data_IF_869640276119
#
_entry.id   IF_869640276119
#
_cell.length_a   1.000
_cell.length_b   1.000
_cell.length_c   1.000
_cell.angle_alpha   90.00
_cell.angle_beta   90.00
_cell.angle_gamma   90.00
#
_symmetry.space_group_name_H-M   'P 1'
#
loop_
_entity.id
_entity.type
_entity.pdbx_description
1 polymer ?
#
# COMPACT_ATOMS: atom_id res chain seq x y z
N UNK A 1 14.34 6.57 28.63
CA UNK A 1 14.34 6.30 27.63
C UNK A 1 13.06 6.71 26.41
N UNK A 2 13.24 7.50 25.58
CA UNK A 2 12.30 7.54 24.47
C UNK A 2 11.51 6.66 23.87
N UNK A 3 10.24 6.72 23.61
CA UNK A 3 9.55 5.53 23.21
C UNK A 3 9.93 5.10 21.97
N UNK A 4 10.23 4.57 20.78
CA UNK A 4 10.35 4.45 19.68
C UNK A 4 9.55 5.69 18.87
N UNK A 5 9.68 6.70 18.29
CA UNK A 5 8.11 7.32 17.28
C UNK A 5 8.40 6.12 16.34
N UNK A 6 7.05 5.46 16.11
CA UNK A 6 6.89 4.88 15.48
C UNK A 6 6.69 5.31 13.48
N UNK A 7 7.10 4.47 12.80
CA UNK A 7 7.13 4.88 11.01
C UNK A 7 5.99 5.53 10.84
N UNK A 8 5.76 6.99 9.83
CA UNK A 8 4.84 7.73 9.55
C UNK A 8 5.09 6.81 8.17
N UNK A 9 3.70 6.20 7.97
CA UNK A 9 3.83 5.41 6.65
C UNK A 9 3.35 5.81 5.96
N UNK A 10 3.21 6.20 4.60
CA UNK A 10 2.23 7.05 3.36
C UNK A 10 1.37 6.13 3.43
N UNK A 11 2.24 5.23 2.96
CA UNK A 11 1.32 3.91 1.88
C UNK A 11 1.39 2.75 2.57
N UNK A 12 0.21 1.96 3.00
CA UNK A 12 0.27 0.36 3.31
C UNK A 12 -0.27 -0.10 2.27
N UNK A 13 0.65 -1.31 1.54
CA UNK A 13 0.03 -2.22 0.41
C UNK A 13 0.25 -3.65 1.02
N UNK A 14 -1.11 -4.52 1.09
CA UNK A 14 -1.16 -5.70 1.33
C UNK A 14 -1.04 -6.36 -0.75
N UNK A 15 -0.70 -6.95 -1.11
CA UNK A 15 -0.28 -7.65 -2.14
C UNK A 15 -1.21 -9.43 -1.51
N UNK A 16 -2.11 -9.56 -2.64
CA UNK A 16 -2.43 -11.21 -2.62
C UNK A 16 -2.59 -11.67 -3.73
N UNK A 17 -2.52 -12.76 -4.17
CA UNK A 17 -2.73 -13.58 -5.82
C UNK A 17 -4.24 -13.88 -6.10
N UNK A 18 -5.04 -14.02 -5.01
CA UNK A 18 -6.17 -14.57 -5.48
C UNK A 18 -7.31 -12.61 -4.75
N UNK A 19 -7.96 -12.17 -6.04
CA UNK A 19 -8.89 -11.64 -6.89
C UNK A 19 -9.86 -11.61 -5.36
N UNK A 20 -10.72 -12.57 -4.92
CA UNK A 20 -11.93 -12.22 -4.13
C UNK A 20 -11.40 -12.56 -2.63
N UNK A 21 -9.83 -12.14 -2.31
CA UNK A 21 -9.28 -11.76 -0.95
C UNK A 21 -8.65 -10.28 -1.16
N UNK A 22 -8.70 -9.65 -2.08
CA UNK A 22 -8.93 -8.21 -2.40
C UNK A 22 -9.69 -7.78 -1.25
N UNK A 23 -11.03 -7.63 -1.00
CA UNK A 23 -12.34 -7.15 -0.62
C UNK A 23 -11.97 -6.95 0.89
N UNK A 24 -11.57 -8.69 1.22
CA UNK A 24 -11.44 -8.80 2.74
C UNK A 24 -9.84 -8.24 3.39
N UNK A 25 -9.07 -8.42 2.80
CA UNK A 25 -7.99 -7.37 3.10
C UNK A 25 -8.37 -5.87 3.31
N UNK A 26 -8.68 -5.68 2.41
CA UNK A 26 -9.03 -3.97 2.37
C UNK A 26 -9.44 -3.67 3.51
N UNK A 27 -11.00 -4.53 3.48
CA UNK A 27 -12.27 -4.57 5.10
C UNK A 27 -11.19 -4.40 6.40
N UNK A 28 -10.16 -5.11 6.13
CA UNK A 28 -9.28 -5.81 7.53
C UNK A 28 -8.35 -4.32 7.84
N UNK A 29 -7.83 -3.73 6.49
CA UNK A 29 -7.19 -2.83 6.62
C UNK A 29 -7.80 -1.82 7.32
N UNK A 30 -8.70 -1.23 7.03
CA UNK A 30 -10.12 0.06 7.13
C UNK A 30 -10.10 -0.20 8.47
N UNK A 31 -10.77 -1.79 9.19
CA UNK A 31 -11.03 -1.86 10.29
C UNK A 31 -10.19 -1.30 11.38
N UNK A 32 -8.33 -1.92 10.81
CA UNK A 32 -7.44 -1.33 11.86
C UNK A 32 -7.18 0.31 11.74
N UNK A 33 -7.44 0.83 10.76
CA UNK A 33 -7.52 2.02 10.81
C UNK A 33 -8.39 2.67 11.60
N UNK A 34 -9.80 2.55 11.81
CA UNK A 34 -11.01 2.80 12.59
C UNK A 34 -10.84 2.98 14.27
N UNK A 35 -9.77 1.67 14.18
CA UNK A 35 -9.31 1.47 15.57
C UNK A 35 -7.91 1.96 15.99
N UNK A 36 -7.68 3.21 15.58
CA UNK A 36 -6.52 3.52 15.57
C UNK A 36 -5.21 2.76 15.34
N UNK A 37 -5.30 1.46 14.93
CA UNK A 37 -4.01 0.90 15.25
C UNK A 37 -2.94 1.24 13.99
N UNK A 38 -3.58 1.88 13.26
CA UNK A 38 -3.10 2.37 11.91
C UNK A 38 -3.31 4.00 11.38
N UNK A 39 -2.79 4.90 11.69
CA UNK A 39 -2.71 6.50 11.80
C UNK A 39 -3.68 6.95 10.13
N UNK A 40 -4.48 7.62 10.46
CA UNK A 40 -5.68 7.84 9.45
C UNK A 40 -5.14 8.58 8.15
N UNK A 41 -3.92 9.02 8.15
CA UNK A 41 -3.46 9.69 7.16
C UNK A 41 -2.83 8.58 6.26
N UNK A 42 -2.65 7.64 6.73
CA UNK A 42 -1.94 6.73 5.50
C UNK A 42 -3.00 5.68 4.83
N UNK A 43 -2.16 5.88 3.40
CA UNK A 43 -3.15 5.73 2.40
C UNK A 43 -3.12 3.75 2.67
N UNK A 44 -4.32 3.08 2.23
CA UNK A 44 -4.60 1.67 2.42
C UNK A 44 -4.32 0.70 1.35
N UNK A 45 -4.10 -0.19 0.74
CA UNK A 45 -4.47 -0.64 -0.28
C UNK A 45 -4.37 -2.19 -0.28
N UNK A 46 -5.14 -3.16 -0.61
CA UNK A 46 -5.03 -4.20 -0.84
C UNK A 46 -5.01 -4.44 -2.79
N UNK A 47 -4.23 -5.19 -3.33
CA UNK A 47 -4.06 -5.38 -4.28
C UNK A 47 -3.63 -6.73 -4.97
N UNK A 48 -4.49 -6.86 -5.93
CA UNK A 48 -4.15 -8.38 -6.49
C UNK A 48 -2.84 -8.46 -7.23
N UNK A 49 -1.98 -9.80 -7.03
CA UNK A 49 -0.92 -9.81 -8.08
C UNK A 49 -1.28 -9.75 -9.58
N UNK A 50 -0.08 -9.50 -10.59
CA UNK A 50 -0.78 -9.45 -11.86
C UNK A 50 -1.68 -10.87 -12.74
N UNK A 51 -0.64 -12.06 -11.83
CA UNK A 51 -0.75 -13.16 -12.32
C UNK A 51 -0.43 -13.78 -10.81
N UNK A 52 -1.00 -15.35 -10.84
CA UNK A 52 -0.53 -16.11 -9.72
C UNK A 52 0.89 -16.73 -9.49
N UNK A 53 1.63 -16.92 -9.06
CA UNK A 53 2.68 -17.24 -8.77
C UNK A 53 3.59 -16.42 -9.40
N UNK A 54 3.45 -15.25 -9.34
CA UNK A 54 4.56 -14.02 -10.02
C UNK A 54 5.40 -13.44 -9.42
N UNK A 55 5.53 -14.01 -8.18
CA UNK A 55 6.94 -14.05 -7.19
C UNK A 55 6.70 -12.81 -6.59
N UNK A 56 8.01 -12.78 -5.22
CA UNK A 56 7.44 -11.63 -4.17
C UNK A 56 7.64 -10.20 -5.30
N UNK A 57 9.08 -10.09 -5.96
CA UNK A 57 9.53 -9.25 -6.99
C UNK A 57 8.67 -8.54 -7.88
N UNK A 58 7.85 -9.67 -8.74
CA UNK A 58 6.98 -9.04 -9.41
C UNK A 58 5.28 -8.96 -8.87
N UNK A 59 5.70 -9.04 -7.28
CA UNK A 59 3.84 -8.45 -6.39
C UNK A 59 4.39 -7.30 -6.34
N UNK A 60 6.17 -7.24 -5.62
CA UNK A 60 6.55 -5.92 -5.41
C UNK A 60 6.43 -4.61 -6.31
N UNK A 61 6.99 -5.14 -7.23
CA UNK A 61 6.56 -3.72 -8.59
C UNK A 61 5.25 -3.65 -8.85
N UNK A 62 4.49 -4.41 -8.41
CA UNK A 62 2.78 -4.40 -8.85
C UNK A 62 2.56 -3.46 -7.90
N UNK A 63 2.60 -3.64 -6.76
CA UNK A 63 2.22 -2.44 -5.88
C UNK A 63 3.04 -1.42 -6.01
N UNK A 64 3.96 -1.20 -6.42
CA UNK A 64 5.11 0.29 -6.13
C UNK A 64 4.44 1.14 -7.33
N UNK A 65 3.78 0.38 -8.75
CA UNK A 65 3.18 0.89 -9.77
C UNK A 65 1.71 1.55 -8.89
N UNK A 66 0.68 0.90 -8.70
CA UNK A 66 0.09 0.98 -7.87
C UNK A 66 -0.05 2.10 -6.31
N UNK A 67 1.22 2.09 -6.05
CA UNK A 67 1.21 3.18 -4.83
C UNK A 67 1.67 4.34 -6.20
N UNK A 68 2.20 4.40 -7.23
CA UNK A 68 2.87 5.56 -7.70
C UNK A 68 1.30 6.60 -8.71
N UNK A 69 0.52 5.67 -8.78
CA UNK A 69 -0.38 5.66 -9.29
C UNK A 69 -1.60 6.23 -8.68
N UNK A 70 -1.70 5.99 -7.21
CA UNK A 70 -2.50 6.56 -6.11
C UNK A 70 -1.84 7.79 -5.57
N UNK A 71 -0.74 7.82 -5.30
CA UNK A 71 0.07 9.07 -4.87
C UNK A 71 0.03 10.55 -6.17
N UNK A 72 0.30 9.75 -7.38
CA UNK A 72 0.43 10.70 -8.19
C UNK A 72 -1.53 11.61 -8.30
N UNK A 73 -2.24 10.61 -8.19
CA UNK A 73 -3.38 11.14 -8.25
C UNK A 73 -3.68 12.00 -7.24
N UNK A 74 -3.53 11.31 -6.03
CA UNK A 74 -3.27 12.91 -4.19
C UNK A 74 -2.45 14.20 -4.55
N UNK A 75 -1.25 13.98 -5.35
CA UNK A 75 -0.73 15.23 -5.38
C UNK A 75 -1.34 16.01 -6.46
N UNK A 76 -1.96 15.76 -7.28
CA UNK A 76 -2.77 15.99 -8.49
C UNK A 76 -2.35 16.25 -9.94
N UNK A 77 -1.03 15.38 -10.26
CA UNK A 77 -0.59 14.99 -11.37
C UNK A 77 -2.02 14.30 -12.23
N UNK A 78 -1.35 14.72 -13.30
CA UNK A 78 -2.88 13.72 -14.83
C UNK A 78 -1.71 12.75 -15.64
N UNK A 79 -0.33 12.11 -14.95
CA UNK A 79 0.40 11.29 -15.60
C UNK A 79 0.52 10.38 -14.24
N UNK A 80 1.00 8.77 -14.11
CA UNK A 80 2.05 8.42 -13.32
C UNK A 80 3.09 8.76 -13.44
N UNK A 81 3.74 9.01 -12.34
CA UNK A 81 5.52 9.69 -12.03
C UNK A 81 5.63 8.67 -11.19
N UNK A 82 7.13 8.84 -10.73
CA UNK A 82 7.99 7.95 -9.89
C UNK A 82 8.00 8.89 -9.16
N UNK A 83 8.24 10.32 -9.09
CA UNK A 83 8.94 11.44 -8.30
C UNK A 83 8.18 10.79 -6.87
N UNK A 84 6.60 10.73 -6.88
CA UNK A 84 6.15 10.65 -5.59
C UNK A 84 6.23 9.39 -4.83
N UNK A 85 7.29 8.57 -5.10
CA UNK A 85 7.09 7.61 -4.59
C UNK A 85 9.43 7.75 -3.46
N UNK A 86 10.21 8.86 -4.13
CA UNK A 86 10.97 9.08 -3.29
C UNK A 86 11.31 9.68 -1.76
N UNK A 87 9.78 10.19 -1.54
CA UNK A 87 9.38 10.72 0.02
C UNK A 87 8.19 10.02 0.68
N UNK A 88 8.25 8.84 -0.25
CA UNK A 88 7.09 7.80 0.37
C UNK A 88 7.68 7.04 1.48
N UNK A 89 7.27 7.07 2.68
CA UNK A 89 7.53 5.09 3.33
C UNK A 89 6.28 4.42 3.05
N UNK A 90 6.97 3.33 2.05
CA UNK A 90 5.77 2.44 1.69
C UNK A 90 6.22 0.67 2.66
N UNK A 91 5.10 0.44 3.03
CA UNK A 91 5.18 -0.82 3.43
C UNK A 91 4.42 -1.83 2.52
N UNK A 92 5.11 -3.08 2.01
CA UNK A 92 4.27 -3.60 1.50
C UNK A 92 4.26 -5.12 2.38
N UNK A 93 3.07 -5.70 2.35
CA UNK A 93 2.93 -7.11 2.89
C UNK A 93 2.80 -8.12 1.68
N UNK A 94 2.84 -9.13 1.84
CA UNK A 94 2.87 -10.15 0.86
C UNK A 94 1.81 -11.84 1.22
N UNK A 95 0.77 -11.59 0.73
CA UNK A 95 -0.20 -12.93 1.09
C UNK A 95 -0.26 -14.10 0.70
#
# INVERSE_FOLDING_TARGET
MEQPKGVDWTVIILTCQYKDSVPVFQRELEVRQKREQIPPGTLLLAVEDPETRVGSGGATLNALLVAAEHLSARAGFTVVTSDVLHSAQILILHM
#
